data_IF_098156064462
#
_entry.id   IF_098156064462
#
_cell.length_a   1.000
_cell.length_b   1.000
_cell.length_c   1.000
_cell.angle_alpha   90.00
_cell.angle_beta   90.00
_cell.angle_gamma   90.00
#
_symmetry.space_group_name_H-M   'P 1'
#
loop_
_entity.id
_entity.type
_entity.pdbx_description
1 polymer ?
#
# COMPACT_ATOMS: atom_id res chain seq x y z
N UNK A 1 5.71 24.93 12.07
CA UNK A 1 7.07 24.49 12.07
C UNK A 1 7.80 25.65 11.20
N UNK A 2 8.45 25.61 11.75
CA UNK A 2 9.98 26.66 10.84
C UNK A 2 10.76 25.48 10.21
N UNK A 3 11.08 26.28 8.81
CA UNK A 3 11.84 25.23 7.90
C UNK A 3 12.92 24.47 8.31
N UNK A 4 13.68 25.11 9.39
CA UNK A 4 14.82 23.77 9.91
C UNK A 4 14.13 22.87 10.79
N UNK A 5 12.87 22.65 11.36
CA UNK A 5 12.51 21.40 11.96
C UNK A 5 11.80 20.40 10.89
N UNK A 6 11.92 20.85 9.73
CA UNK A 6 11.89 19.98 8.57
C UNK A 6 12.74 19.39 8.06
N UNK A 7 13.64 19.69 7.89
CA UNK A 7 15.50 19.37 7.63
C UNK A 7 15.73 18.25 8.32
N UNK A 8 15.86 18.27 9.41
CA UNK A 8 15.94 17.09 10.53
C UNK A 8 14.93 15.62 10.55
N UNK A 9 13.30 16.14 10.15
CA UNK A 9 13.07 14.49 10.35
C UNK A 9 13.59 13.54 9.52
N UNK A 10 12.87 12.89 10.10
CA UNK A 10 12.83 11.41 9.20
C UNK A 10 12.29 11.26 8.03
N UNK A 11 12.49 9.75 6.90
CA UNK A 11 12.15 9.56 6.17
C UNK A 11 10.39 9.76 6.31
N UNK A 12 10.24 8.90 7.36
CA UNK A 12 9.05 8.51 8.05
C UNK A 12 8.18 9.74 9.01
N UNK A 13 8.75 10.51 9.32
CA UNK A 13 8.16 11.86 9.91
C UNK A 13 7.48 12.48 8.73
N UNK A 14 8.76 12.48 7.99
CA UNK A 14 7.99 14.18 6.53
C UNK A 14 6.78 12.91 5.82
N UNK A 15 7.24 11.91 5.67
CA UNK A 15 5.69 10.55 5.14
C UNK A 15 4.32 11.16 5.64
N UNK A 16 4.70 10.65 7.25
CA UNK A 16 3.50 11.53 8.35
C UNK A 16 3.26 12.63 7.91
N UNK A 17 3.35 13.83 8.27
CA UNK A 17 3.30 15.10 7.99
C UNK A 17 2.40 15.44 6.56
N UNK A 18 3.27 14.60 5.84
CA UNK A 18 2.71 14.94 4.56
C UNK A 18 1.71 14.19 4.01
N UNK A 19 0.89 12.90 4.24
CA UNK A 19 -0.18 12.34 4.62
C UNK A 19 -1.47 12.76 5.02
N UNK A 20 -1.31 12.98 6.33
CA UNK A 20 -2.00 14.13 7.04
C UNK A 20 -2.42 15.03 6.80
N UNK A 21 -1.80 15.79 5.99
CA UNK A 21 -2.10 16.96 5.21
C UNK A 21 -2.92 16.85 3.72
N UNK A 22 -2.47 15.88 3.29
CA UNK A 22 -3.03 15.34 1.63
C UNK A 22 -4.98 14.50 1.99
N UNK A 23 -4.67 14.00 2.98
CA UNK A 23 -5.62 13.00 3.68
C UNK A 23 -6.74 13.45 4.51
N UNK A 24 -6.72 14.61 4.70
CA UNK A 24 -7.23 15.34 6.14
C UNK A 24 -9.00 15.54 5.50
N UNK A 25 -9.58 15.37 6.22
CA UNK A 25 -10.95 14.85 6.15
C UNK A 25 -11.74 13.70 5.11
N UNK A 26 -10.42 13.00 4.25
CA UNK A 26 -10.63 11.91 3.67
C UNK A 26 -11.39 10.92 4.76
N UNK A 27 -12.71 10.15 4.22
CA UNK A 27 -12.66 8.89 4.89
C UNK A 27 -12.64 7.41 3.92
N UNK A 28 -12.65 6.53 4.68
CA UNK A 28 -12.56 5.04 3.78
C UNK A 28 -14.05 4.55 3.89
N UNK A 29 -13.97 4.09 3.16
CA UNK A 29 -15.33 2.69 2.53
C UNK A 29 -16.38 2.47 4.09
N UNK A 30 -14.92 2.40 5.20
CA UNK A 30 -16.04 1.98 6.41
C UNK A 30 -16.67 3.82 7.25
N UNK A 31 -16.25 4.62 6.90
CA UNK A 31 -16.37 5.88 7.28
C UNK A 31 -15.67 6.30 8.43
N UNK A 32 -14.28 5.68 8.29
CA UNK A 32 -12.94 5.88 9.25
C UNK A 32 -12.52 7.11 8.78
N UNK A 33 -11.63 7.96 9.34
CA UNK A 33 -10.71 8.72 8.57
C UNK A 33 -9.42 7.37 7.89
N UNK A 34 -9.41 8.19 6.65
CA UNK A 34 -8.42 7.54 5.41
C UNK A 34 -7.19 7.41 6.09
N UNK A 35 -6.23 8.55 6.93
CA UNK A 35 -5.30 7.87 7.57
C UNK A 35 -4.96 6.91 8.24
N UNK A 36 -6.14 6.31 8.56
CA UNK A 36 -6.00 5.02 9.71
C UNK A 36 -5.82 3.81 8.97
N UNK A 37 -6.05 3.75 7.67
CA UNK A 37 -5.96 2.91 6.54
C UNK A 37 -4.32 2.76 5.93
N UNK A 38 -3.93 3.85 5.79
CA UNK A 38 -2.34 4.07 6.00
C UNK A 38 -1.62 3.31 6.61
N UNK A 39 -2.25 4.46 7.91
CA UNK A 39 -1.12 3.90 9.26
C UNK A 39 -1.45 2.49 9.37
N UNK A 40 -1.78 1.50 8.84
CA UNK A 40 -2.31 0.40 9.24
C UNK A 40 -1.43 -0.52 8.12
N UNK A 41 -1.89 -0.25 7.19
CA UNK A 41 -1.12 -0.67 6.07
C UNK A 41 0.69 -0.60 6.25
N UNK A 42 1.11 0.32 6.83
CA UNK A 42 2.28 0.88 7.48
C UNK A 42 2.65 0.16 8.44
N UNK A 43 2.13 -0.36 9.93
CA UNK A 43 2.76 -0.59 10.44
C UNK A 43 3.84 -2.17 10.74
N UNK A 44 3.33 -2.72 9.52
CA UNK A 44 3.35 -3.84 9.72
C UNK A 44 5.09 -4.03 9.16
N UNK A 45 5.72 -3.01 8.45
CA UNK A 45 7.19 -3.01 7.83
C UNK A 45 7.96 -1.93 9.19
N UNK A 46 9.46 -2.81 9.63
CA UNK A 46 10.28 -2.26 10.48
C UNK A 46 10.96 -1.70 9.66
N UNK A 47 11.72 -1.35 8.36
CA UNK A 47 12.61 -0.76 7.60
C UNK A 47 12.01 0.41 7.96
N UNK A 48 12.12 1.88 8.32
CA UNK A 48 11.76 3.26 8.21
C UNK A 48 11.30 3.58 7.03
N UNK A 49 12.24 2.93 5.63
CA UNK A 49 12.09 3.62 4.23
C UNK A 49 10.71 2.80 3.95
N UNK A 50 10.63 1.48 4.02
CA UNK A 50 9.73 0.83 3.41
C UNK A 50 8.24 1.23 4.21
N UNK A 51 8.24 1.43 5.51
CA UNK A 51 7.20 1.37 5.86
C UNK A 51 6.50 3.01 5.54
N UNK A 52 7.39 4.10 5.20
CA UNK A 52 7.11 5.39 4.45
C UNK A 52 6.36 5.15 3.03
N UNK A 53 7.14 3.99 2.43
CA UNK A 53 6.21 4.07 1.16
C UNK A 53 5.33 3.24 1.15
N UNK A 54 5.07 2.10 3.13
CA UNK A 54 3.45 1.50 2.88
C UNK A 54 2.80 2.97 3.41
N UNK A 55 2.99 3.58 4.17
CA UNK A 55 2.21 4.99 4.45
C UNK A 55 1.81 5.69 3.40
N UNK A 56 2.74 6.10 2.09
CA UNK A 56 2.43 6.78 0.91
C UNK A 56 1.55 6.09 -0.06
N UNK A 57 1.42 4.76 -0.16
CA UNK A 57 1.33 3.35 -0.93
C UNK A 57 -0.05 4.42 -2.23
N UNK A 58 -0.82 5.26 -1.77
CA UNK A 58 -1.90 5.99 -2.35
C UNK A 58 -1.79 7.10 -2.45
N UNK A 59 -0.77 7.84 -2.65
CA UNK A 59 -0.45 9.45 -2.86
C UNK A 59 -0.57 9.62 -3.94
N UNK A 60 0.26 9.10 -4.79
CA UNK A 60 0.09 9.09 -6.52
C UNK A 60 -1.22 9.09 -6.98
N UNK A 61 -2.10 7.99 -6.19
CA UNK A 61 -3.03 7.63 -7.06
C UNK A 61 -4.54 8.53 -6.70
N UNK A 62 -4.49 8.61 -4.92
CA UNK A 62 -5.57 9.37 -4.54
C UNK A 62 -5.63 11.26 -4.45
N UNK A 63 -4.26 11.68 -4.99
CA UNK A 63 -3.36 12.98 -4.46
C UNK A 63 -3.48 13.62 -5.41
N UNK A 64 -2.83 14.94 -5.96
CA UNK A 64 -2.77 15.95 -6.82
C UNK A 64 -1.59 15.99 -7.01
N UNK A 65 -0.72 15.02 -6.08
CA UNK A 65 0.77 14.58 -5.97
C UNK A 65 1.37 13.85 -7.52
N UNK A 66 2.21 14.66 -7.81
CA UNK A 66 3.23 14.08 -8.80
C UNK A 66 4.54 13.27 -8.28
N UNK A 67 4.89 12.45 -8.96
CA UNK A 67 6.19 11.36 -8.74
C UNK A 67 7.32 12.89 -9.03
N UNK A 68 7.16 13.99 -9.65
CA UNK A 68 7.99 14.88 -9.56
C UNK A 68 8.16 15.81 -8.21
N UNK A 69 7.09 15.66 -7.95
CA UNK A 69 6.69 16.80 -6.30
C UNK A 69 7.73 15.86 -5.62
N UNK A 70 7.38 15.00 -5.42
CA UNK A 70 8.00 13.49 -4.78
C UNK A 70 9.30 13.96 -4.76
N UNK A 71 10.05 13.87 -5.84
CA UNK A 71 11.35 14.02 -6.17
C UNK A 71 12.00 15.19 -5.89
N UNK A 72 10.99 16.30 -6.12
CA UNK A 72 11.54 17.58 -5.59
C UNK A 72 11.54 18.10 -3.76
N UNK A 73 11.00 16.86 -3.35
CA UNK A 73 11.02 16.71 -2.06
C UNK A 73 11.65 15.32 -1.20
N UNK A 74 12.54 15.13 -1.85
CA UNK A 74 13.89 14.28 -1.89
C UNK A 74 13.30 12.86 -1.28
N UNK A 75 12.41 12.77 -1.92
CA UNK A 75 12.21 11.29 -2.17
C UNK A 75 13.49 10.23 -3.13
N UNK A 76 13.44 9.63 -3.08
CA UNK A 76 14.70 8.84 -4.05
C UNK A 76 14.03 8.18 -5.24
N UNK A 77 14.36 7.79 -6.46
CA UNK A 77 14.12 7.15 -7.34
C UNK A 77 13.45 5.88 -7.22
N UNK A 78 14.18 4.71 -6.00
CA UNK A 78 13.40 3.32 -5.60
C UNK A 78 12.03 3.80 -4.59
N UNK A 79 11.86 5.06 -4.17
CA UNK A 79 10.89 5.11 -3.21
C UNK A 79 9.87 5.62 -4.14
N UNK A 80 10.57 6.62 -5.28
CA UNK A 80 9.07 6.74 -6.15
C UNK A 80 8.32 5.44 -7.23
N UNK A 81 9.31 4.89 -7.66
CA UNK A 81 8.79 3.35 -8.09
C UNK A 81 8.30 2.35 -7.56
N UNK A 82 8.15 2.13 -6.22
CA UNK A 82 7.48 1.51 -5.49
C UNK A 82 6.22 2.19 -5.46
N UNK A 83 6.13 3.66 -5.12
CA UNK A 83 4.83 4.23 -5.19
C UNK A 83 4.05 3.90 -6.39
N UNK A 84 4.92 4.19 -7.94
CA UNK A 84 4.56 4.10 -9.40
C UNK A 84 3.71 2.33 -9.47
N UNK A 85 4.32 1.36 -9.40
CA UNK A 85 3.93 0.61 -9.13
C UNK A 85 2.74 0.14 -8.44
N UNK A 86 2.60 0.46 -7.20
CA UNK A 86 1.45 0.77 -6.33
C UNK A 86 0.07 1.69 -7.05
N UNK A 87 0.05 1.97 -7.95
CA UNK A 87 -0.73 3.20 -8.47
C UNK A 87 -1.15 2.85 -9.64
N UNK A 88 -2.70 2.30 -9.70
CA UNK A 88 -3.24 1.78 -10.80
C UNK A 88 -3.77 2.92 -11.93
N UNK A 89 -2.73 2.78 -13.18
CA UNK A 89 -3.01 3.77 -14.26
C UNK A 89 -3.54 2.81 -15.15
N UNK A 90 -3.98 1.48 -15.37
CA UNK A 90 -4.04 0.63 -16.62
C UNK A 90 -6.07 0.52 -16.76
N UNK A 91 -6.29 0.05 -17.52
CA UNK A 91 -7.79 -0.17 -18.33
C UNK A 91 -8.56 -1.26 -16.82
N UNK A 92 -7.87 -1.90 -16.75
CA UNK A 92 -8.41 -2.98 -16.12
C UNK A 92 -7.26 -3.37 -14.49
N UNK A 93 -8.34 -3.48 -13.53
CA UNK A 93 -7.66 -3.94 -12.29
C UNK A 93 -6.75 -5.03 -12.30
N UNK A 94 -7.03 -6.43 -12.82
CA UNK A 94 -6.58 -7.38 -13.44
C UNK A 94 -5.33 -7.22 -14.38
N UNK A 95 -5.48 -5.71 -14.79
CA UNK A 95 -4.11 -5.40 -15.60
C UNK A 95 -3.22 -4.67 -14.56
N UNK A 96 -3.74 -4.05 -13.89
CA UNK A 96 -2.56 -3.60 -12.55
C UNK A 96 -2.36 -4.64 -11.86
N UNK A 97 -2.82 -5.36 -11.52
CA UNK A 97 -2.38 -6.92 -10.40
C UNK A 97 -1.20 -7.68 -10.82
N UNK A 98 -1.84 -7.78 -12.73
CA UNK A 98 -0.56 -8.73 -13.50
C UNK A 98 0.58 -7.53 -13.29
N UNK A 99 1.09 -6.53 -14.23
CA UNK A 99 1.66 -5.85 -13.90
C UNK A 99 2.48 -5.36 -12.78
N UNK A 100 1.95 -5.08 -11.51
CA UNK A 100 2.60 -5.65 -10.18
C UNK A 100 3.46 -6.69 -9.94
N UNK A 101 2.38 -7.84 -10.10
CA UNK A 101 3.04 -9.23 -10.14
C UNK A 101 4.22 -9.15 -11.06
N UNK A 102 4.34 -9.28 -12.05
CA UNK A 102 5.50 -9.38 -13.19
C UNK A 102 6.31 -7.98 -13.27
N UNK A 103 6.21 -7.23 -12.28
CA UNK A 103 7.42 -5.88 -11.63
C UNK A 103 8.54 -7.38 -10.79
N UNK A 104 8.16 -8.02 -10.05
CA UNK A 104 9.09 -8.88 -9.66
C UNK A 104 9.48 -8.06 -8.46
N UNK A 105 8.80 -6.94 -8.01
CA UNK A 105 9.37 -5.81 -7.25
C UNK A 105 8.12 -6.24 -5.65
N UNK A 106 9.70 -6.95 -4.99
CA UNK A 106 9.07 -7.26 -3.68
C UNK A 106 8.66 -6.70 -2.29
N UNK A 107 8.79 -5.47 -2.62
CA UNK A 107 8.35 -4.31 -1.58
C UNK A 107 7.21 -3.96 -1.85
N UNK A 108 6.86 -3.29 -3.50
CA UNK A 108 5.51 -2.87 -3.89
C UNK A 108 4.28 -4.26 -3.76
N UNK A 109 5.12 -5.61 -3.76
CA UNK A 109 3.89 -6.83 -3.61
C UNK A 109 3.12 -6.85 -2.45
N UNK A 110 4.60 -6.55 -1.72
CA UNK A 110 4.61 -7.03 0.02
C UNK A 110 3.37 -5.93 0.84
N UNK A 111 3.71 -4.40 0.14
CA UNK A 111 2.78 -3.52 0.52
C UNK A 111 1.22 -3.90 0.01
N UNK A 112 1.03 -4.28 -1.38
CA UNK A 112 -0.08 -4.29 -1.69
C UNK A 112 -0.88 -5.70 -1.45
N UNK A 113 -0.11 -6.64 -0.56
CA UNK A 113 -0.58 -7.73 -0.07
C UNK A 113 -1.38 -7.32 1.55
N UNK A 114 -0.76 -6.14 2.21
CA UNK A 114 -0.95 -5.36 3.30
C UNK A 114 -2.43 -4.78 3.15
N UNK A 115 -2.25 -4.05 1.98
CA UNK A 115 -3.46 -3.54 1.83
C UNK A 115 -4.74 -3.97 1.42
N UNK A 116 -4.18 -4.91 0.54
CA UNK A 116 -5.51 -6.12 0.30
C UNK A 116 -6.17 -6.33 1.63
N UNK A 117 -5.16 -6.74 2.50
CA UNK A 117 -5.97 -7.74 3.15
C UNK A 117 -6.41 -6.84 4.72
N UNK A 118 -5.90 -5.03 4.34
CA UNK A 118 -6.76 -4.29 5.30
C UNK A 118 -8.16 -4.05 4.46
N UNK A 119 -8.27 -3.66 3.50
CA UNK A 119 -9.57 -3.72 2.59
C UNK A 119 -10.35 -4.72 3.01
N UNK A 120 -10.24 -6.04 3.30
CA UNK A 120 -10.70 -7.66 3.26
C UNK A 120 -11.07 -7.62 4.78
N UNK A 121 -11.01 -6.74 5.70
CA UNK A 121 -11.52 -6.64 6.87
C UNK A 121 -12.55 -5.90 7.07
N UNK A 122 -13.69 -7.54 7.11
CA UNK A 122 -15.12 -6.69 7.30
C UNK A 122 -15.37 -6.19 8.60
N UNK A 123 -14.83 -6.23 9.87
CA UNK A 123 -14.87 -6.00 10.86
C UNK A 123 -14.87 -4.20 11.43
N UNK A 124 -13.85 -4.06 10.64
CA UNK A 124 -13.77 -2.12 10.49
C UNK A 124 -15.54 -1.69 9.87
N UNK A 125 -16.06 -2.12 9.53
CA UNK A 125 -17.59 -2.00 8.91
C UNK A 125 -18.46 -1.45 10.20
N UNK A 126 -19.64 -0.84 10.67
CA UNK A 126 -20.35 -0.83 11.37
C UNK A 126 -21.44 -1.60 11.38
N UNK A 127 -21.87 -1.64 10.27
CA UNK A 127 -22.75 -2.17 9.10
C UNK A 127 -22.93 -2.47 7.82
N UNK A 128 -21.59 -3.61 7.64
CA UNK A 128 -21.47 -4.77 5.83
C UNK A 128 -22.32 -4.46 5.61
N UNK A 129 -22.46 -3.95 4.09
CA UNK A 129 -23.54 -4.17 2.89
C UNK A 129 -23.02 -5.25 2.03
N UNK A 130 -24.15 -5.77 1.54
CA UNK A 130 -23.85 -6.92 0.45
C UNK A 130 -22.97 -6.55 -0.66
N UNK A 131 -22.44 -5.06 -0.90
CA UNK A 131 -21.91 -4.38 -1.96
C UNK A 131 -20.30 -4.86 -1.24
N UNK A 132 -20.25 -4.64 -0.40
CA UNK A 132 -19.30 -4.85 0.84
C UNK A 132 -18.20 -6.27 0.68
N UNK A 133 -19.35 -7.37 0.77
CA UNK A 133 -18.84 -8.55 0.72
C UNK A 133 -18.62 -8.72 -1.06
N UNK A 134 -19.16 -8.35 -2.07
CA UNK A 134 -19.16 -8.30 -3.30
C UNK A 134 -17.71 -7.75 -3.79
N UNK A 135 -16.95 -6.81 -3.27
CA UNK A 135 -15.76 -6.47 -3.55
C UNK A 135 -15.18 -6.94 -3.03
N UNK A 136 -14.71 -7.75 -1.49
CA UNK A 136 -14.14 -8.43 -1.02
C UNK A 136 -13.73 -9.82 -1.96
N UNK A 137 -15.25 -10.29 -2.09
CA UNK A 137 -15.00 -11.68 -3.22
C UNK A 137 -14.16 -11.33 -4.35
N UNK A 138 -14.94 -10.64 -5.03
CA UNK A 138 -14.73 -10.33 -6.42
C UNK A 138 -13.11 -9.54 -6.75
N UNK A 139 -13.11 -8.40 -5.77
CA UNK A 139 -11.56 -7.76 -5.97
C UNK A 139 -10.54 -8.18 -5.21
N UNK A 140 -10.38 -8.39 -4.17
CA UNK A 140 -9.38 -8.30 -2.67
C UNK A 140 -9.07 -9.59 -2.77
N UNK A 141 -10.14 -10.76 -2.85
CA UNK A 141 -9.40 -12.13 -2.25
C UNK A 141 -9.41 -12.60 -4.02
N UNK A 142 -9.52 -12.28 -5.01
CA UNK A 142 -8.60 -12.54 -6.47
C UNK A 142 -7.49 -12.26 -6.12
N UNK A 143 -6.62 -10.80 -5.83
CA UNK A 143 -5.67 -10.24 -5.81
C UNK A 143 -4.94 -11.06 -4.85
N UNK A 144 -5.61 -11.31 -3.50
CA UNK A 144 -4.82 -11.89 -2.63
C UNK A 144 -4.18 -13.47 -3.13
N UNK A 145 -5.31 -14.17 -3.19
CA UNK A 145 -4.79 -15.53 -3.63
C UNK A 145 -3.69 -14.96 -4.82
N UNK A 146 -3.76 -14.41 -5.87
CA UNK A 146 -2.59 -13.91 -7.08
C UNK A 146 -1.22 -13.36 -6.28
N UNK A 147 -0.91 -12.84 -5.54
CA UNK A 147 -0.22 -12.15 -4.58
C UNK A 147 0.44 -13.55 -4.16
N UNK A 148 -0.27 -14.07 -3.20
CA UNK A 148 0.37 -15.57 -2.61
C UNK A 148 1.02 -16.26 -2.90
N UNK A 149 0.24 -16.75 -4.30
CA UNK A 149 0.63 -17.53 -5.19
C UNK A 149 2.17 -17.62 -5.84
N UNK A 150 2.48 -16.21 -5.93
CA UNK A 150 3.35 -15.18 -6.79
C UNK A 150 4.50 -15.74 -5.13
N UNK A 151 4.20 -15.42 -4.21
CA UNK A 151 5.31 -15.25 -3.05
C UNK A 151 5.69 -16.90 -2.77
N UNK A 152 4.49 -17.75 -2.81
CA UNK A 152 5.13 -18.70 -3.16
C UNK A 152 5.73 -20.08 -3.14
N UNK A 153 5.28 -19.24 -4.83
CA UNK A 153 6.15 -19.63 -6.28
C UNK A 153 7.44 -19.70 -6.21
N UNK A 154 7.78 -18.71 -5.52
CA UNK A 154 9.25 -17.96 -4.91
C UNK A 154 9.63 -19.05 -3.85
N UNK A 155 8.64 -19.22 -3.26
CA UNK A 155 9.40 -19.74 -1.95
C UNK A 155 9.26 -21.56 -1.85
N UNK A 156 8.65 -22.46 -3.05
CA UNK A 156 8.82 -23.14 -3.22
C UNK A 156 10.24 -24.37 -2.83
N UNK A 157 11.60 -23.55 -2.82
CA UNK A 157 12.71 -23.99 -2.86
C UNK A 157 12.58 -24.04 -1.02
N UNK A 158 12.21 -23.34 -0.29
CA UNK A 158 12.46 -23.32 1.05
C UNK A 158 10.97 -23.56 1.84
N UNK A 159 10.26 -23.85 1.96
CA UNK A 159 8.95 -24.33 2.71
C UNK A 159 8.57 -25.24 2.47
N UNK A 160 8.72 -26.03 1.25
CA UNK A 160 8.42 -27.57 0.80
C UNK A 160 9.05 -28.56 2.32
N UNK A 161 9.88 -28.02 3.18
CA UNK A 161 10.50 -28.84 3.88
C UNK A 161 9.95 -28.51 5.40
N UNK A 162 9.16 -27.38 5.44
CA UNK A 162 8.42 -27.50 6.72
C UNK A 162 7.17 -28.34 6.83
N UNK A 163 6.38 -28.46 6.08
CA UNK A 163 5.06 -29.53 6.03
C UNK A 163 5.50 -30.88 5.64
N UNK A 164 6.56 -31.14 5.45
CA UNK A 164 6.67 -32.82 5.42
C UNK A 164 7.16 -33.37 6.61
N UNK A 165 6.90 -32.91 7.59
CA UNK A 165 7.16 -33.95 8.79
C UNK A 165 5.94 -34.34 9.42
#
# INVERSE_FOLDING_TARGET
MKLKEIINLSIYERSMALVQELFKGKKDKSGAPYINHLIKVSEDFEEEKVKSMALMHDVLEDTELTAKDLKEMGYDEEFIEVLRLLTNTYSSYEEYIQNLLNSNNKIAIKIKLKDVLHNMDISRFETPKEKDFQRIRRKYMKTYMSIIEKLEGEKKNDWYWIYKK
#
